data_IF_627335625753
#
_entry.id   IF_627335625753
#
_cell.length_a   1.000
_cell.length_b   1.000
_cell.length_c   1.000
_cell.angle_alpha   90.00
_cell.angle_beta   90.00
_cell.angle_gamma   90.00
#
_symmetry.space_group_name_H-M   'P 1'
#
loop_
_entity.id
_entity.type
_entity.pdbx_description
1 polymer ?
#
# COMPACT_ATOMS: atom_id res chain seq x y z
N UNK A 1 2.20 -6.96 -63.65
CA UNK A 1 2.98 -6.00 -62.76
C UNK A 1 1.80 -4.92 -62.35
N UNK A 2 0.67 -5.66 -62.00
CA UNK A 2 -0.19 -4.59 -61.64
C UNK A 2 -1.05 -5.38 -60.29
N UNK A 3 -1.00 -6.13 -60.11
CA UNK A 3 -1.26 -7.52 -58.95
C UNK A 3 -0.81 -7.26 -57.38
N UNK A 4 0.28 -7.42 -57.44
CA UNK A 4 1.28 -7.25 -56.60
C UNK A 4 1.38 -6.10 -55.48
N UNK A 5 1.42 -4.68 -56.35
CA UNK A 5 1.10 -3.71 -55.98
C UNK A 5 -0.24 -3.37 -55.45
N UNK A 6 -1.05 -4.03 -56.20
CA UNK A 6 -2.17 -3.85 -55.04
C UNK A 6 -2.41 -4.72 -53.91
N UNK A 7 -1.97 -5.77 -53.71
CA UNK A 7 -1.66 -6.16 -52.25
C UNK A 7 -1.03 -5.65 -51.51
N UNK A 8 0.35 -5.01 -51.99
CA UNK A 8 0.93 -4.25 -50.92
C UNK A 8 0.54 -3.19 -50.47
N UNK A 9 -0.39 -2.48 -51.14
CA UNK A 9 -1.03 -1.09 -50.95
C UNK A 9 -2.30 -1.63 -50.00
N UNK A 10 -3.15 -2.61 -49.95
CA UNK A 10 -4.13 -3.44 -49.45
C UNK A 10 -3.71 -3.36 -48.03
N UNK A 11 -2.41 -4.56 -48.10
CA UNK A 11 -2.11 -4.99 -46.68
C UNK A 11 -1.45 -3.45 -46.08
N UNK A 12 -1.18 -2.65 -46.54
CA UNK A 12 -0.47 -1.14 -46.09
C UNK A 12 -2.05 -0.42 -45.24
N UNK A 13 -2.72 -0.64 -46.71
CA UNK A 13 -3.84 0.20 -46.31
C UNK A 13 -4.87 -0.29 -44.81
N UNK A 14 -4.91 -1.68 -44.74
CA UNK A 14 -5.53 -2.33 -43.52
C UNK A 14 -4.89 -2.73 -42.45
N UNK A 15 -3.25 -2.41 -42.73
CA UNK A 15 -2.38 -2.03 -41.75
C UNK A 15 -2.16 -0.46 -41.01
N UNK A 16 -2.86 0.80 -41.51
CA UNK A 16 -2.92 1.79 -41.25
C UNK A 16 -3.62 1.84 -40.62
N UNK A 17 -5.09 1.35 -40.03
CA UNK A 17 -6.09 1.73 -38.75
C UNK A 17 -5.39 0.86 -37.30
N UNK A 18 -4.34 -0.10 -37.89
CA UNK A 18 -3.87 -0.95 -36.54
C UNK A 18 -2.37 0.02 -36.70
N UNK A 19 -1.58 0.74 -36.71
CA UNK A 19 -0.74 1.36 -36.94
C UNK A 19 -1.51 2.68 -36.66
N UNK A 20 -2.50 3.43 -36.66
CA UNK A 20 -3.08 4.59 -36.55
C UNK A 20 -3.11 4.90 -34.48
N UNK A 21 -3.43 3.73 -34.07
CA UNK A 21 -3.53 4.00 -32.60
C UNK A 21 -2.37 3.30 -31.76
N UNK A 22 -1.12 3.82 -32.37
CA UNK A 22 -0.15 3.52 -31.64
C UNK A 22 -0.08 4.76 -30.55
N UNK A 23 -1.01 4.47 -29.30
CA UNK A 23 -1.60 5.43 -28.36
C UNK A 23 -0.45 6.52 -28.54
N UNK A 24 -0.20 7.75 -27.82
CA UNK A 24 0.40 8.82 -27.59
C UNK A 24 1.60 8.05 -26.40
N UNK A 25 1.34 7.09 -25.32
CA UNK A 25 2.14 6.44 -24.75
C UNK A 25 2.88 5.76 -25.01
N UNK A 26 2.84 4.87 -26.42
CA UNK A 26 3.79 3.78 -27.17
C UNK A 26 5.09 4.54 -27.25
N UNK A 27 4.24 5.72 -28.44
CA UNK A 27 5.76 6.61 -28.65
C UNK A 27 6.57 7.32 -28.04
N UNK A 28 5.65 7.59 -26.79
CA UNK A 28 6.35 8.24 -25.94
C UNK A 28 7.75 7.40 -25.00
N UNK A 29 7.04 6.18 -24.53
CA UNK A 29 8.16 5.07 -23.74
C UNK A 29 9.12 4.75 -25.01
N UNK A 30 8.40 4.39 -26.12
CA UNK A 30 10.17 4.15 -27.29
C UNK A 30 10.94 4.86 -27.56
N UNK A 31 10.74 6.04 -27.53
CA UNK A 31 11.36 7.57 -27.46
C UNK A 31 12.37 7.80 -25.75
N UNK A 32 12.04 7.10 -24.44
CA UNK A 32 12.15 7.21 -23.60
C UNK A 32 11.65 8.80 -22.15
N UNK A 33 10.73 9.08 -23.06
CA UNK A 33 9.84 10.26 -22.54
C UNK A 33 9.21 10.26 -21.56
N UNK A 34 9.64 9.55 -20.11
CA UNK A 34 8.78 8.54 -19.40
C UNK A 34 8.11 9.80 -18.44
N UNK A 35 8.48 11.04 -18.24
CA UNK A 35 7.55 12.08 -17.52
C UNK A 35 6.15 11.93 -18.61
N UNK A 36 6.06 12.18 -20.13
CA UNK A 36 4.84 12.26 -20.75
C UNK A 36 4.26 10.88 -21.35
N UNK A 37 4.98 9.87 -20.80
CA UNK A 37 4.47 8.86 -21.08
C UNK A 37 3.86 8.57 -19.62
N UNK A 38 3.88 8.99 -18.72
CA UNK A 38 3.24 8.84 -17.70
C UNK A 38 1.87 9.23 -17.23
N UNK A 39 2.40 10.41 -18.08
CA UNK A 39 0.87 11.86 -18.16
C UNK A 39 0.01 11.09 -19.30
N UNK A 40 0.60 10.19 -20.42
CA UNK A 40 -0.59 9.85 -20.99
C UNK A 40 -1.58 8.40 -20.70
N UNK A 41 -0.48 7.78 -19.75
CA UNK A 41 -1.20 6.80 -19.13
C UNK A 41 -1.67 6.91 -18.10
N UNK A 42 -1.60 7.94 -17.32
CA UNK A 42 -2.75 8.23 -15.94
C UNK A 42 -3.66 9.09 -16.63
N UNK A 43 -3.61 9.83 -18.18
CA UNK A 43 -4.61 10.32 -18.40
C UNK A 43 -6.36 9.52 -18.79
N UNK A 44 -5.55 7.83 -19.69
CA UNK A 44 -5.85 7.23 -19.90
C UNK A 44 -6.99 6.01 -18.94
N UNK A 45 -5.94 6.46 -17.36
CA UNK A 45 -6.52 5.35 -16.31
C UNK A 45 -7.75 6.65 -16.29
N UNK A 46 -7.76 7.63 -16.06
CA UNK A 46 -8.90 8.72 -15.77
C UNK A 46 -10.40 8.44 -16.82
N UNK A 47 -9.50 7.64 -17.46
CA UNK A 47 -11.24 7.65 -18.79
C UNK A 47 -11.42 6.56 -18.30
N UNK A 48 -11.54 5.43 -17.77
CA UNK A 48 -12.14 4.33 -17.70
C UNK A 48 -13.12 4.40 -16.36
N UNK A 49 -13.85 3.57 -16.51
CA UNK A 49 -15.15 3.18 -16.02
C UNK A 49 -14.67 2.66 -14.50
N UNK A 50 -15.16 3.26 -13.08
CA UNK A 50 -14.79 3.00 -11.92
C UNK A 50 -12.94 3.55 -11.65
N UNK A 51 -12.61 5.04 -12.02
CA UNK A 51 -11.98 5.43 -11.02
C UNK A 51 -11.19 4.84 -10.26
N UNK A 52 -9.80 4.90 -10.11
CA UNK A 52 -9.09 4.63 -9.19
C UNK A 52 -9.05 5.96 -8.06
N UNK A 53 -9.58 5.77 -7.02
CA UNK A 53 -9.56 6.93 -6.24
C UNK A 53 -8.46 7.35 -6.05
N UNK A 54 -7.72 6.75 -5.62
CA UNK A 54 -5.86 7.51 -5.47
C UNK A 54 -5.51 7.99 -6.71
N UNK A 55 -6.20 7.93 -8.08
CA UNK A 55 -5.48 8.59 -9.25
C UNK A 55 -4.96 10.12 -9.13
N UNK A 56 -6.08 11.01 -8.87
CA UNK A 56 -5.69 12.30 -8.73
C UNK A 56 -4.13 12.36 -7.95
N UNK A 57 -3.84 11.86 -6.68
CA UNK A 57 -2.81 12.56 -5.60
C UNK A 57 -1.63 12.02 -6.35
N UNK A 58 -1.55 10.61 -7.30
CA UNK A 58 -0.66 10.37 -8.57
C UNK A 58 -0.55 11.32 -9.11
N UNK A 59 -1.19 11.27 -10.06
CA UNK A 59 -1.26 12.66 -11.35
C UNK A 59 -0.67 13.69 -10.46
N UNK A 60 -1.06 14.59 -9.04
CA UNK A 60 -0.77 15.47 -8.85
C UNK A 60 1.15 15.54 -8.12
N UNK A 61 1.49 14.21 -7.83
CA UNK A 61 2.69 14.18 -7.14
C UNK A 61 3.89 13.63 -8.35
N UNK A 62 3.05 13.39 -9.62
CA UNK A 62 4.00 13.13 -10.70
C UNK A 62 4.17 14.62 -11.45
N UNK A 63 3.41 15.57 -10.62
CA UNK A 63 3.69 16.67 -11.46
C UNK A 63 1.98 17.76 -12.30
N UNK A 64 1.78 16.55 -12.55
CA UNK A 64 0.57 16.87 -13.80
C UNK A 64 -0.66 17.35 -12.56
N UNK A 65 -0.76 18.33 -11.87
CA UNK A 65 -1.84 18.74 -10.63
C UNK A 65 -2.98 19.49 -11.40
N UNK A 66 -3.26 20.08 -12.74
CA UNK A 66 -4.22 20.74 -13.50
C UNK A 66 -4.85 19.17 -13.61
N UNK A 67 -4.01 18.20 -14.19
CA UNK A 67 -4.68 16.66 -14.79
C UNK A 67 -5.70 15.85 -13.21
N UNK A 68 -5.24 16.36 -12.03
CA UNK A 68 -5.17 15.51 -10.98
C UNK A 68 -6.70 16.51 -10.70
N UNK A 69 -7.00 17.82 -10.73
CA UNK A 69 -7.94 18.62 -10.78
C UNK A 69 -8.92 18.30 -11.55
N UNK A 70 -8.78 17.96 -12.63
CA UNK A 70 -9.85 17.30 -13.68
C UNK A 70 -10.20 16.03 -13.04
N UNK A 71 -9.47 15.32 -12.83
CA UNK A 71 -9.93 14.05 -12.51
C UNK A 71 -10.71 13.70 -10.86
N UNK A 72 -10.55 14.82 -9.92
CA UNK A 72 -11.41 15.25 -8.96
C UNK A 72 -12.75 16.00 -9.07
N UNK A 73 -12.63 16.95 -10.06
CA UNK A 73 -13.80 17.31 -10.33
C UNK A 73 -15.36 16.03 -10.76
N UNK A 74 -14.48 15.03 -11.39
CA UNK A 74 -15.38 13.82 -11.71
C UNK A 74 -15.50 13.34 -10.63
N UNK A 75 -15.01 12.76 -9.85
CA UNK A 75 -15.13 12.33 -8.70
C UNK A 75 -16.67 12.10 -7.91
N UNK A 76 -16.98 11.10 -7.12
CA UNK A 76 -18.43 10.99 -6.19
C UNK A 76 -18.26 12.49 -5.23
N UNK A 77 -18.74 12.99 -5.08
CA UNK A 77 -18.63 15.06 -4.21
C UNK A 77 -18.34 14.39 -2.87
N UNK A 78 -18.72 13.53 -2.03
CA UNK A 78 -18.04 13.25 -0.86
C UNK A 78 -16.33 12.90 -0.84
N UNK A 79 -16.30 12.32 -1.69
CA UNK A 79 -14.41 12.38 -1.90
C UNK A 79 -13.82 13.65 -1.63
N UNK A 80 -13.94 14.32 -3.12
CA UNK A 80 -13.42 15.50 -3.55
C UNK A 80 -12.79 16.50 -2.48
N UNK A 81 -13.37 17.00 -1.14
CA UNK A 81 -13.04 17.89 -0.33
C UNK A 81 -11.22 17.29 -0.08
N UNK A 82 -11.25 15.74 0.59
CA UNK A 82 -10.04 15.32 0.85
C UNK A 82 -9.16 15.12 -0.28
N UNK A 83 -9.38 14.76 -1.56
CA UNK A 83 -8.59 14.58 -2.83
C UNK A 83 -7.72 16.23 -2.38
N UNK A 84 -8.41 17.26 -2.74
CA UNK A 84 -8.00 18.61 -2.39
C UNK A 84 -7.29 19.01 -1.55
N UNK A 85 -7.09 18.43 -0.47
CA UNK A 85 -6.42 18.63 0.55
C UNK A 85 -5.36 17.89 0.08
N UNK A 86 -5.09 16.68 0.12
CA UNK A 86 -3.93 15.92 -0.27
C UNK A 86 -3.49 16.61 -1.37
N UNK A 87 -4.09 17.15 -2.62
CA UNK A 87 -3.19 18.05 -2.83
C UNK A 87 -2.30 18.93 -2.98
N UNK A 88 -2.78 19.83 -2.04
CA UNK A 88 -3.01 21.01 -1.40
C UNK A 88 -1.73 21.09 -0.88
N UNK A 89 -1.61 19.60 -0.12
CA UNK A 89 -0.31 19.73 0.77
C UNK A 89 0.97 18.85 0.51
N UNK A 90 0.76 18.82 -1.27
CA UNK A 90 2.10 19.04 -2.21
C UNK A 90 2.79 19.62 -1.50
N UNK A 91 4.47 19.77 -1.44
CA UNK A 91 5.34 20.60 -1.38
C UNK A 91 6.19 21.65 -2.32
N UNK A 92 5.29 21.28 -3.80
CA UNK A 92 6.00 21.59 -4.97
C UNK A 92 4.74 22.86 -5.28
N UNK A 93 3.52 23.15 -4.32
CA UNK A 93 2.43 23.95 -5.11
C UNK A 93 3.11 25.20 -4.23
N UNK A 94 2.74 26.02 -5.15
CA UNK A 94 2.48 27.46 -4.25
C UNK A 94 1.78 27.92 -2.93
N UNK A 95 1.88 29.18 -2.15
CA UNK A 95 1.04 29.23 -1.33
C UNK A 95 -0.49 29.60 -2.14
N UNK A 96 -0.48 30.68 -2.62
CA UNK A 96 -1.67 30.87 -3.49
C UNK A 96 -2.34 29.78 -3.99
N UNK A 97 -1.66 28.60 -4.35
CA UNK A 97 -2.28 27.77 -5.19
C UNK A 97 -3.11 26.69 -3.97
N UNK A 98 -2.53 26.26 -3.01
CA UNK A 98 -2.58 25.63 -1.70
C UNK A 98 -3.78 26.50 -1.32
N UNK A 99 -3.91 27.58 -0.94
CA UNK A 99 -4.88 28.17 -0.53
C UNK A 99 -6.19 28.27 -1.27
N UNK A 100 -6.44 28.02 -2.66
CA UNK A 100 -7.39 28.20 -3.52
C UNK A 100 -7.74 26.84 -3.09
N UNK A 101 -7.25 25.70 -3.13
CA UNK A 101 -7.78 24.52 -3.07
C UNK A 101 -8.43 24.09 -1.47
N UNK A 102 -7.99 24.54 -0.64
CA UNK A 102 -8.21 24.50 0.10
C UNK A 102 -9.74 25.45 0.63
N UNK A 103 -9.65 26.42 0.24
CA UNK A 103 -11.19 27.17 0.07
C UNK A 103 -12.00 26.37 -0.97
N UNK A 104 -11.58 25.90 -1.82
CA UNK A 104 -12.35 25.20 -3.00
C UNK A 104 -12.88 24.29 -1.96
N UNK A 105 -11.91 22.99 -0.94
CA UNK A 105 -12.24 22.16 -0.22
C UNK A 105 -13.15 22.70 0.66
N UNK A 106 -13.27 23.12 1.21
CA UNK A 106 -14.42 23.60 2.50
C UNK A 106 -15.30 24.65 1.64
N UNK A 107 -15.61 24.82 0.85
CA UNK A 107 -17.02 25.14 0.18
C UNK A 107 -17.51 24.00 -0.45
N UNK A 108 -16.94 22.88 -0.81
CA UNK A 108 -17.67 21.52 -0.98
C UNK A 108 -18.08 21.15 0.14
N UNK A 109 -17.18 21.05 1.48
CA UNK A 109 -17.68 20.35 2.50
C UNK A 109 -19.14 20.94 3.35
N UNK A 110 -18.81 22.21 3.24
CA UNK A 110 -20.33 23.44 3.22
C UNK A 110 -21.14 22.82 2.72
N UNK A 111 -21.52 22.33 1.31
CA UNK A 111 -22.67 22.05 0.81
C UNK A 111 -22.90 21.02 0.88
N UNK A 112 -21.89 19.93 1.17
CA UNK A 112 -22.09 18.36 1.71
C UNK A 112 -22.96 18.76 2.78
N UNK A 113 -22.68 19.79 4.07
CA UNK A 113 -23.09 19.64 5.14
C UNK A 113 -24.27 20.63 5.15
N UNK A 114 -24.70 20.98 4.13
CA UNK A 114 -25.91 21.66 3.93
C UNK A 114 -27.10 20.85 3.35
N UNK A 115 -26.84 19.36 2.91
CA UNK A 115 -27.52 18.44 2.43
C UNK A 115 -27.59 17.25 3.43
N UNK A 116 -26.87 17.46 5.20
CA UNK A 116 -27.13 16.14 5.69
C UNK A 116 -25.64 15.17 5.58
N UNK A 117 -24.61 15.31 5.05
CA UNK A 117 -24.39 14.20 4.28
C UNK A 117 -23.16 13.83 5.28
N UNK A 118 -22.85 12.61 5.56
CA UNK A 118 -21.91 12.44 6.40
C UNK A 118 -20.59 12.15 5.78
N UNK A 119 -20.53 12.80 4.53
CA UNK A 119 -18.84 13.10 4.24
C UNK A 119 -18.68 14.45 4.82
N UNK A 120 -18.98 15.62 4.95
CA UNK A 120 -19.17 16.68 5.70
C UNK A 120 -18.38 16.38 6.93
N UNK A 121 -18.79 15.63 7.59
CA UNK A 121 -18.04 14.87 9.19
C UNK A 121 -16.21 14.50 8.91
N UNK A 122 -15.96 13.86 8.00
CA UNK A 122 -14.92 13.52 7.24
C UNK A 122 -13.90 14.95 6.47
N UNK A 123 -14.76 15.21 5.51
CA UNK A 123 -13.96 16.74 5.08
C UNK A 123 -13.59 17.74 6.05
N UNK A 124 -14.60 18.53 7.18
CA UNK A 124 -13.98 19.21 8.16
C UNK A 124 -12.59 18.57 8.59
N UNK A 125 -13.36 17.29 9.14
CA UNK A 125 -11.71 16.89 10.02
C UNK A 125 -10.70 17.01 9.18
N UNK A 126 -10.32 16.63 7.79
CA UNK A 126 -9.08 16.98 6.98
C UNK A 126 -8.88 17.86 6.78
N UNK A 127 -9.36 19.19 7.07
CA UNK A 127 -9.12 20.53 7.04
C UNK A 127 -8.23 20.79 8.27
N UNK A 128 -9.59 20.20 9.33
CA UNK A 128 -8.77 20.50 10.75
C UNK A 128 -7.56 19.80 10.81
N UNK A 129 -6.98 18.77 10.44
CA UNK A 129 -6.10 18.23 10.20
C UNK A 129 -4.92 18.78 9.73
N UNK A 130 -5.01 19.37 7.90
CA UNK A 130 -4.68 20.10 7.51
C UNK A 130 -3.80 21.72 8.34
N UNK A 131 -4.91 22.21 8.44
CA UNK A 131 -4.57 23.28 9.76
C UNK A 131 -4.04 23.31 11.18
N UNK A 132 -4.22 22.23 11.43
CA UNK A 132 -2.95 21.98 12.40
C UNK A 132 -1.82 21.54 12.22
N UNK A 133 -1.15 20.58 10.87
CA UNK A 133 -0.32 20.71 10.58
C UNK A 133 0.78 22.01 10.32
N UNK A 134 -0.26 22.81 9.80
CA UNK A 134 0.46 24.28 9.42
C UNK A 134 0.47 24.95 10.73
N UNK A 135 0.64 25.05 11.34
CA UNK A 135 0.11 26.01 12.60
C UNK A 135 -0.65 26.80 13.29
N UNK A 136 -2.15 26.77 12.72
CA UNK A 136 -3.16 27.21 13.00
C UNK A 136 -4.14 26.56 13.57
N UNK A 137 -3.97 26.41 14.47
CA UNK A 137 -4.71 25.75 15.74
C UNK A 137 -6.17 26.63 15.93
N UNK A 138 -6.49 27.84 15.45
CA UNK A 138 -7.57 28.68 15.79
C UNK A 138 -8.42 27.91 14.39
N UNK A 139 -8.22 28.10 13.28
CA UNK A 139 -8.95 27.60 11.88
C UNK A 139 -9.00 25.79 11.95
N UNK A 140 -7.69 24.89 12.75
CA UNK A 140 -8.20 23.56 13.25
C UNK A 140 -9.29 23.24 13.91
N UNK A 141 -9.43 24.25 15.00
CA UNK A 141 -10.54 24.06 16.04
C UNK A 141 -11.44 24.51 15.57
N UNK A 142 -11.52 25.34 14.95
CA UNK A 142 -12.81 25.95 14.28
C UNK A 142 -13.39 25.05 13.58
N UNK A 143 -12.67 24.17 12.54
CA UNK A 143 -13.45 22.88 11.78
C UNK A 143 -13.23 22.20 12.09
N UNK A 144 -12.90 21.63 13.30
CA UNK A 144 -13.47 20.35 14.26
C UNK A 144 -14.40 20.18 15.19
N UNK A 145 -14.53 21.90 15.67
CA UNK A 145 -16.19 21.62 15.93
C UNK A 145 -17.17 21.75 15.01
N UNK A 146 -17.26 21.92 13.57
CA UNK A 146 -17.93 21.78 12.51
C UNK A 146 -18.16 20.42 12.67
N UNK A 147 -16.75 19.39 12.50
CA UNK A 147 -17.01 18.10 12.09
C UNK A 147 -17.44 17.22 13.38
N UNK A 148 -17.41 17.82 14.94
CA UNK A 148 -18.19 17.31 15.92
C UNK A 148 -19.48 17.54 15.82
N UNK A 149 -20.02 18.98 15.23
CA UNK A 149 -21.64 19.14 15.18
C UNK A 149 -22.30 18.18 13.94
N UNK A 150 -21.73 17.98 13.03
CA UNK A 150 -22.02 17.18 11.84
C UNK A 150 -21.91 15.43 12.70
N UNK A 151 -20.76 14.96 13.15
CA UNK A 151 -20.54 13.68 13.35
C UNK A 151 -21.78 13.28 14.46
N UNK A 152 -22.47 14.58 15.48
CA UNK A 152 -23.04 14.25 16.66
C UNK A 152 -24.31 14.17 15.83
N UNK A 153 -25.13 14.99 14.95
CA UNK A 153 -25.91 14.86 14.02
C UNK A 153 -26.09 13.71 13.34
N UNK A 154 -25.31 13.25 12.94
CA UNK A 154 -25.62 12.17 11.52
C UNK A 154 -24.70 10.76 12.16
N UNK A 155 -24.50 10.47 13.29
CA UNK A 155 -23.65 9.49 13.78
C UNK A 155 -22.58 8.74 13.40
N UNK A 156 -21.73 9.84 12.64
CA UNK A 156 -20.77 9.78 11.81
C UNK A 156 -19.18 9.98 12.46
N UNK A 157 -18.66 9.68 13.44
CA UNK A 157 -17.14 9.57 13.85
C UNK A 157 -16.40 8.60 13.48
N UNK A 158 -16.89 7.63 13.05
CA UNK A 158 -16.17 6.64 11.66
C UNK A 158 -15.11 7.61 11.05
N UNK A 159 -15.88 8.30 10.50
CA UNK A 159 -15.12 9.45 9.29
C UNK A 159 -14.49 10.50 10.15
N UNK A 160 -14.60 10.89 11.16
CA UNK A 160 -13.58 11.73 11.52
C UNK A 160 -12.45 10.95 12.10
N UNK A 161 -12.58 9.79 12.74
CA UNK A 161 -11.20 8.26 13.14
C UNK A 161 -10.68 7.85 11.86
N UNK A 162 -11.49 7.98 10.81
CA UNK A 162 -10.55 7.40 9.86
C UNK A 162 -10.03 8.54 8.83
N UNK A 163 -9.66 9.70 9.29
CA UNK A 163 -9.30 11.20 8.78
C UNK A 163 -8.16 11.16 9.68
N UNK A 164 -8.24 10.96 10.97
CA UNK A 164 -7.16 10.81 11.83
C UNK A 164 -5.79 9.65 11.26
N UNK A 165 -6.90 8.50 11.35
CA UNK A 165 -5.91 7.57 11.47
C UNK A 165 -4.84 7.67 10.15
N UNK A 166 -5.36 8.47 9.18
CA UNK A 166 -4.79 8.24 8.06
C UNK A 166 -3.75 9.87 8.08
N UNK A 167 -3.55 10.49 8.89
CA UNK A 167 -2.81 11.62 9.25
C UNK A 167 -2.26 11.69 10.98
N UNK A 168 -2.17 10.57 11.21
CA UNK A 168 -1.51 10.58 12.57
C UNK A 168 -0.35 11.47 13.22
N UNK A 169 0.10 12.13 12.25
CA UNK A 169 1.12 13.58 12.56
C UNK A 169 0.62 14.78 12.78
N UNK A 170 -0.39 14.68 12.48
CA UNK A 170 -1.27 15.48 12.71
C UNK A 170 -2.22 16.23 13.91
N UNK A 171 -2.75 14.94 14.05
CA UNK A 171 -3.49 14.75 15.36
C UNK A 171 -2.50 15.06 17.00
N UNK A 172 -3.79 15.83 17.84
CA UNK A 172 -3.35 16.07 18.63
C UNK A 172 -4.35 15.89 19.41
N UNK A 173 -4.20 16.05 20.98
CA UNK A 173 -4.86 14.90 22.18
C UNK A 173 -6.18 16.20 22.33
N UNK A 174 -6.24 17.13 22.23
CA UNK A 174 -7.31 18.72 21.99
C UNK A 174 -7.87 17.67 21.08
N UNK A 175 -8.12 17.31 19.53
CA UNK A 175 -8.45 16.57 18.58
C UNK A 175 -9.44 15.32 19.32
N UNK A 176 -8.81 14.40 20.12
CA UNK A 176 -8.95 13.04 20.39
C UNK A 176 -9.92 13.38 21.53
N UNK A 177 -9.87 14.05 22.62
CA UNK A 177 -10.43 14.67 23.76
C UNK A 177 -12.33 15.05 23.50
N UNK A 178 -12.70 15.55 22.54
CA UNK A 178 -14.04 15.58 22.34
C UNK A 178 -14.53 14.06 21.55
N UNK A 179 -13.75 14.15 20.79
CA UNK A 179 -14.59 12.32 20.03
C UNK A 179 -14.67 11.25 21.43
N UNK A 180 -13.63 11.21 22.18
CA UNK A 180 -13.38 10.26 22.64
C UNK A 180 -15.10 10.42 24.11
N UNK A 181 -15.08 11.68 24.51
CA UNK A 181 -16.33 12.14 25.18
C UNK A 181 -17.59 11.80 24.38
N UNK A 182 -17.83 11.95 23.17
CA UNK A 182 -18.72 11.44 22.52
C UNK A 182 -19.58 10.07 22.67
N UNK A 183 -18.31 9.13 22.50
CA UNK A 183 -18.26 7.50 22.70
C UNK A 183 -18.52 7.25 23.87
N UNK A 184 -18.82 8.16 24.96
CA UNK A 184 -18.68 7.52 25.96
C UNK A 184 -20.19 7.17 26.20
N UNK A 185 -21.25 7.69 25.56
CA UNK A 185 -22.46 7.76 25.40
C UNK A 185 -22.80 6.22 24.67
N UNK A 186 -23.88 5.63 25.26
CA UNK A 186 -24.18 4.44 24.89
C UNK A 186 -24.61 4.24 22.91
N UNK A 187 -24.00 3.87 22.34
CA UNK A 187 -24.06 3.48 20.46
C UNK A 187 -23.75 2.33 20.23
N UNK A 188 -24.85 2.02 19.61
CA UNK A 188 -24.53 0.44 18.69
C UNK A 188 -22.84 0.06 18.32
N UNK A 189 -22.80 1.44 17.39
CA UNK A 189 -21.25 0.74 16.74
C UNK A 189 -19.71 1.85 17.80
N UNK A 190 -19.99 2.02 18.55
CA UNK A 190 -19.00 2.71 19.73
C UNK A 190 -17.94 1.72 20.20
N UNK A 191 -17.96 0.62 19.78
CA UNK A 191 -16.89 -0.36 19.79
C UNK A 191 -15.93 -0.08 18.81
N UNK A 192 -16.49 -0.17 17.22
CA UNK A 192 -15.44 -0.01 16.05
C UNK A 192 -14.73 1.23 16.11
N UNK A 193 -15.66 2.70 16.76
CA UNK A 193 -15.06 3.88 16.72
C UNK A 193 -13.73 3.64 17.69
N UNK A 194 -13.98 3.00 19.15
CA UNK A 194 -13.05 2.89 19.89
C UNK A 194 -11.90 1.88 19.34
N UNK A 195 -12.09 0.93 19.23
CA UNK A 195 -10.98 -0.18 18.11
C UNK A 195 -9.96 1.22 17.23
N UNK A 196 -10.74 2.14 16.33
CA UNK A 196 -10.11 3.16 15.34
C UNK A 196 -9.38 3.88 16.00
N UNK A 197 -9.83 4.20 17.45
CA UNK A 197 -9.21 5.33 18.37
C UNK A 197 -7.82 4.74 19.01
N UNK A 198 -7.86 3.34 19.38
CA UNK A 198 -6.95 2.25 19.38
C UNK A 198 -5.59 2.30 18.88
N UNK A 199 -6.13 1.79 17.33
CA UNK A 199 -5.20 1.65 16.29
C UNK A 199 -4.58 3.17 15.83
N UNK A 200 -5.33 4.32 16.04
CA UNK A 200 -4.37 5.79 15.73
C UNK A 200 -3.84 5.66 17.20
N UNK A 201 -3.72 5.57 18.30
CA UNK A 201 -2.98 5.61 19.10
C UNK A 201 -1.81 4.91 19.03
N UNK A 202 -2.13 3.63 18.52
CA UNK A 202 -0.77 3.34 18.25
C UNK A 202 0.52 3.53 17.35
N UNK A 203 -0.20 4.21 16.68
CA UNK A 203 0.23 5.18 14.99
C UNK A 203 1.24 5.95 15.41
N UNK A 204 0.07 6.55 16.58
CA UNK A 204 0.61 7.76 17.12
C UNK A 204 1.87 7.52 18.18
N UNK A 205 1.94 6.17 18.64
CA UNK A 205 3.20 5.97 19.69
C UNK A 205 2.88 5.57 21.11
N UNK A 206 1.25 6.01 21.42
CA UNK A 206 0.80 6.15 22.63
C UNK A 206 0.38 4.94 23.00
N UNK A 207 1.13 3.96 23.58
CA UNK A 207 0.40 2.77 24.19
C UNK A 207 -0.18 2.52 25.64
N UNK A 208 -0.23 3.51 26.07
CA UNK A 208 -1.22 3.56 27.24
C UNK A 208 -2.62 4.49 27.08
N UNK A 209 -2.65 5.02 26.01
CA UNK A 209 -3.78 5.71 25.41
C UNK A 209 -4.98 4.76 24.55
N UNK A 210 -3.62 3.71 23.56
CA UNK A 210 -4.41 2.78 23.30
C UNK A 210 -4.88 1.73 24.14
N UNK A 211 -4.04 1.41 25.09
CA UNK A 211 -4.71 0.47 26.22
C UNK A 211 -5.80 0.69 26.54
N UNK A 212 -5.70 1.93 27.13
CA UNK A 212 -7.25 2.88 27.40
C UNK A 212 -8.30 2.68 26.54
N UNK A 213 -7.83 2.61 25.13
CA UNK A 213 -9.42 2.70 24.68
C UNK A 213 -9.81 1.25 24.12
N UNK A 214 -8.70 0.24 24.12
CA UNK A 214 -8.98 -1.15 24.16
C UNK A 214 -10.21 -1.27 24.50
N UNK A 215 -9.97 -0.90 26.10
CA UNK A 215 -10.60 -1.39 27.43
C UNK A 215 -12.01 -1.20 27.23
N UNK A 216 -12.30 0.14 26.53
CA UNK A 216 -13.83 0.71 26.42
C UNK A 216 -14.48 -0.10 25.05
N UNK A 217 -13.69 -0.37 24.08
CA UNK A 217 -13.81 -0.71 22.98
C UNK A 217 -14.57 -2.26 23.20
N UNK A 218 -13.52 -2.84 24.18
CA UNK A 218 -14.06 -4.55 24.91
C UNK A 218 -15.45 -4.22 26.10
N UNK A 219 -15.90 -3.02 26.79
CA UNK A 219 -16.82 -2.40 27.43
C UNK A 219 -18.02 -2.31 26.30
N UNK A 220 -17.65 -1.59 25.12
CA UNK A 220 -18.81 -1.17 24.32
C UNK A 220 -19.48 -2.19 23.38
N UNK A 221 -18.02 -3.79 23.29
CA UNK A 221 -18.69 -5.06 22.77
C UNK A 221 -20.45 -5.93 22.86
N UNK A 222 -20.27 -5.28 24.42
CA UNK A 222 -21.69 -5.47 25.09
C UNK A 222 -23.12 -5.50 24.00
N UNK A 223 -22.75 -4.28 23.61
CA UNK A 223 -24.23 -3.76 23.00
C UNK A 223 -23.82 -4.35 21.38
N UNK A 224 -23.02 -5.67 20.34
CA UNK A 224 -23.05 -5.79 19.33
C UNK A 224 -23.64 -6.61 19.07
N UNK A 225 -23.69 -7.27 18.14
CA UNK A 225 -24.15 -8.90 17.96
C UNK A 225 -23.70 -9.91 17.89
N UNK A 226 -23.61 -11.40 18.06
CA UNK A 226 -22.76 -11.89 18.25
C UNK A 226 -21.41 -12.52 17.04
N UNK A 227 -22.28 -11.96 15.84
CA UNK A 227 -21.50 -12.19 14.66
C UNK A 227 -20.22 -11.35 14.28
N UNK A 228 -20.40 -9.65 14.58
CA UNK A 228 -19.50 -9.08 14.84
C UNK A 228 -18.68 -8.92 16.50
N UNK A 229 -19.63 -9.26 17.44
CA UNK A 229 -18.54 -9.00 18.86
C UNK A 229 -17.20 -10.04 18.69
N UNK A 230 -17.33 -11.01 18.45
CA UNK A 230 -15.89 -12.08 18.33
C UNK A 230 -14.93 -11.45 17.48
N UNK A 231 -15.47 -10.89 16.14
CA UNK A 231 -14.19 -9.94 15.31
C UNK A 231 -13.57 -8.83 15.99
N UNK A 232 -14.61 -8.44 16.44
CA UNK A 232 -14.36 -6.79 17.53
C UNK A 232 -13.16 -6.97 18.45
N UNK A 233 -13.82 -8.21 19.38
CA UNK A 233 -12.99 -8.27 20.59
C UNK A 233 -12.01 -9.02 20.12
N UNK A 234 -11.39 -10.09 18.87
CA UNK A 234 -9.68 -10.31 18.63
C UNK A 234 -9.20 -9.47 17.85
N UNK A 235 -9.80 -8.00 17.08
CA UNK A 235 -8.86 -7.23 16.92
C UNK A 235 -8.34 -6.00 18.30
N UNK A 236 -9.43 -5.83 19.11
CA UNK A 236 -8.61 -4.99 20.31
C UNK A 236 -7.97 -6.06 20.93
N UNK A 237 -8.17 -7.14 21.10
CA UNK A 237 -7.11 -8.11 21.89
C UNK A 237 -5.69 -8.05 21.08
N UNK A 238 -5.89 -8.57 20.02
CA UNK A 238 -4.46 -8.01 18.95
C UNK A 238 -3.72 -6.33 18.90
N UNK A 239 -4.47 -5.20 18.95
CA UNK A 239 -4.12 -4.27 19.47
C UNK A 239 -3.29 -3.90 20.68
N UNK A 240 -3.84 -4.70 21.71
CA UNK A 240 -3.48 -4.99 23.25
C UNK A 240 -2.15 -5.32 23.11
N UNK A 241 -2.25 -6.84 23.05
CA UNK A 241 -0.61 -7.23 22.31
C UNK A 241 -0.13 -6.23 21.82
N UNK A 242 0.00 -5.52 20.73
CA UNK A 242 0.69 -4.71 20.43
C UNK A 242 1.16 -3.38 21.14
N UNK A 243 0.07 -3.41 21.69
CA UNK A 243 0.65 -1.81 22.98
C UNK A 243 1.32 -2.32 24.11
N UNK A 244 1.61 -3.43 24.39
CA UNK A 244 2.27 -4.29 25.58
C UNK A 244 1.58 -5.42 26.56
N UNK A 245 0.28 -5.39 26.56
CA UNK A 245 -0.67 -6.19 27.25
C UNK A 245 -0.19 -7.92 27.11
N UNK A 246 -0.02 -8.27 27.96
CA UNK A 246 0.68 -9.77 27.80
C UNK A 246 -0.38 -10.93 28.19
N UNK A 247 -1.38 -9.65 29.44
CA UNK A 247 -2.20 -10.69 29.28
C UNK A 247 -3.78 -11.00 29.25
N UNK A 248 -4.57 -11.38 28.25
CA UNK A 248 -5.25 -11.22 27.65
C UNK A 248 -6.41 -11.73 28.16
N UNK A 249 -7.90 -11.54 27.93
CA UNK A 249 -9.07 -11.59 28.42
C UNK A 249 -9.33 -13.47 27.39
N UNK A 250 -9.41 -14.43 28.21
CA UNK A 250 -9.88 -15.61 27.66
C UNK A 250 -11.49 -16.00 27.14
N UNK A 251 -11.85 -16.64 26.28
CA UNK A 251 -10.82 -17.78 25.67
C UNK A 251 -10.22 -16.81 24.45
N UNK A 252 -9.01 -17.03 24.23
CA UNK A 252 -8.00 -16.60 22.87
C UNK A 252 -8.02 -17.59 21.81
N UNK A 253 -8.55 -17.31 20.49
CA UNK A 253 -8.50 -17.37 19.35
C UNK A 253 -7.30 -18.40 19.13
N UNK A 254 -6.78 -19.46 18.33
CA UNK A 254 -5.40 -19.94 18.26
C UNK A 254 -4.36 -19.11 17.49
N UNK A 255 -4.63 -18.35 16.67
CA UNK A 255 -3.86 -16.64 15.81
C UNK A 255 -3.80 -15.93 16.98
N UNK A 256 -4.63 -15.57 17.78
CA UNK A 256 -4.33 -14.94 19.08
C UNK A 256 -3.10 -15.48 20.07
N UNK A 257 -3.34 -16.76 20.37
CA UNK A 257 -2.94 -17.14 21.17
C UNK A 257 -1.06 -17.49 20.79
N UNK A 258 -1.35 -17.48 19.39
CA UNK A 258 0.41 -18.31 19.11
C UNK A 258 1.00 -16.65 18.92
N UNK A 259 0.21 -15.33 18.14
CA UNK A 259 0.74 -14.46 18.36
C UNK A 259 1.03 -13.93 19.65
N UNK A 260 0.31 -13.68 21.15
CA UNK A 260 0.87 -13.32 21.90
C UNK A 260 2.27 -14.51 22.36
N UNK A 261 2.25 -15.21 22.10
CA UNK A 261 3.28 -16.17 22.79
C UNK A 261 5.12 -15.56 21.97
N UNK A 262 4.72 -15.32 20.20
CA UNK A 262 5.90 -15.13 19.97
C UNK A 262 5.77 -13.54 20.60
N UNK A 263 5.18 -12.60 20.73
CA UNK A 263 5.19 -11.24 21.22
C UNK A 263 5.85 -11.28 22.34
N UNK A 264 5.64 -12.03 23.55
CA UNK A 264 5.88 -12.06 24.84
C UNK A 264 7.47 -12.88 24.97
N UNK A 265 8.24 -13.35 23.94
CA UNK A 265 9.55 -13.82 23.80
C UNK A 265 9.05 -15.46 24.48
N UNK A 266 8.38 -16.04 23.79
CA UNK A 266 7.98 -17.37 23.32
C UNK A 266 7.73 -18.41 22.19
N UNK A 267 8.96 -17.88 21.40
CA UNK A 267 8.14 -18.47 20.35
C UNK A 267 8.50 -19.55 19.75
N UNK A 268 9.30 -20.74 20.73
CA UNK A 268 9.42 -21.83 20.20
C UNK A 268 7.77 -22.37 20.98
N UNK A 269 7.21 -21.90 22.10
CA UNK A 269 6.16 -22.20 22.39
C UNK A 269 4.60 -21.66 21.27
N UNK A 270 4.90 -19.97 20.53
CA UNK A 270 4.42 -20.15 19.18
C UNK A 270 4.77 -21.46 18.17
N UNK A 271 5.18 -21.81 18.11
CA UNK A 271 6.23 -22.89 17.21
C UNK A 271 5.32 -24.27 17.29
N UNK A 272 5.61 -24.49 18.52
CA UNK A 272 4.72 -26.00 19.09
C UNK A 272 3.20 -26.09 18.74
N UNK A 273 2.75 -24.53 19.07
CA UNK A 273 1.05 -24.83 18.64
C UNK A 273 1.10 -24.65 16.76
N UNK A 274 1.58 -24.01 16.17
CA UNK A 274 1.60 -23.70 14.65
C UNK A 274 1.84 -25.21 14.32
N UNK A 275 2.81 -25.69 15.04
CA UNK A 275 3.17 -26.88 14.21
C UNK A 275 1.95 -28.46 14.55
N UNK A 276 1.17 -28.67 15.97
CA UNK A 276 0.31 -29.28 16.21
C UNK A 276 -0.73 -29.17 15.63
N UNK A 277 -0.85 -27.69 14.70
CA UNK A 277 -2.37 -26.91 14.03
C UNK A 277 -3.30 -27.75 13.46
N UNK A 278 -3.90 -28.20 13.53
CA UNK A 278 -5.21 -28.99 13.19
C UNK A 278 -5.25 -28.76 10.99
N UNK A 279 -5.10 -29.98 10.46
CA UNK A 279 -5.41 -29.56 9.01
C UNK A 279 -7.08 -28.53 8.98
N UNK A 280 -7.11 -28.25 7.91
CA UNK A 280 -8.18 -27.62 7.49
C UNK A 280 -8.06 -27.91 6.18
N UNK A 281 -8.97 -28.83 5.58
CA UNK A 281 -9.24 -29.66 4.29
C UNK A 281 -7.43 -29.95 3.54
N UNK A 282 -7.16 -29.09 2.14
CA UNK A 282 -5.89 -29.40 1.96
C UNK A 282 -4.89 -28.06 2.34
N UNK A 283 -5.30 -27.46 3.38
CA UNK A 283 -4.21 -26.70 4.54
C UNK A 283 -3.92 -27.01 5.59
N UNK A 284 -2.60 -27.04 5.93
CA UNK A 284 -2.49 -27.01 7.34
C UNK A 284 -3.04 -25.47 7.59
N UNK A 285 -3.25 -25.55 9.23
CA UNK A 285 -3.69 -24.32 9.95
C UNK A 285 -2.21 -23.53 9.79
N UNK A 286 -1.57 -23.91 11.03
CA UNK A 286 -0.19 -23.69 10.75
C UNK A 286 0.57 -23.14 10.13
N UNK A 287 0.48 -23.50 8.86
CA UNK A 287 1.22 -23.27 7.48
C UNK A 287 0.58 -21.50 6.83
N UNK A 288 -0.89 -21.36 7.10
CA UNK A 288 -1.24 -20.44 7.05
C UNK A 288 -0.45 -19.32 7.81
N UNK A 289 -0.26 -19.39 9.51
CA UNK A 289 -0.05 -18.63 10.28
C UNK A 289 1.32 -18.41 10.14
N UNK A 290 2.01 -19.12 10.08
CA UNK A 290 3.64 -19.13 9.68
C UNK A 290 4.03 -17.94 8.84
N UNK A 291 3.67 -17.32 8.08
CA UNK A 291 4.14 -16.33 6.95
C UNK A 291 3.84 -14.98 7.94
N UNK A 292 2.52 -15.07 8.29
CA UNK A 292 2.39 -13.68 9.44
C UNK A 292 2.82 -13.37 10.46
N UNK A 293 3.49 -14.75 10.97
CA UNK A 293 4.36 -14.18 12.64
C UNK A 293 5.73 -13.77 12.20
N UNK A 294 6.21 -13.73 11.12
CA UNK A 294 7.50 -13.24 10.41
C UNK A 294 7.40 -12.31 10.42
N UNK A 295 6.26 -11.74 9.15
CA UNK A 295 5.46 -10.44 9.56
C UNK A 295 5.43 -9.40 10.29
N UNK A 296 5.32 -9.73 11.49
CA UNK A 296 5.09 -9.62 12.32
C UNK A 296 6.08 -8.99 13.09
N UNK A 297 7.26 -10.16 13.52
CA UNK A 297 8.50 -9.73 13.66
C UNK A 297 9.20 -9.05 13.27
N UNK A 298 9.33 -9.36 11.95
CA UNK A 298 9.70 -8.16 11.02
C UNK A 298 9.17 -6.29 11.07
N UNK A 299 7.46 -6.46 11.12
CA UNK A 299 7.37 -5.03 11.39
C UNK A 299 7.66 -4.42 12.85
N UNK A 300 7.92 -5.60 14.00
CA UNK A 300 8.13 -5.14 15.23
C UNK A 300 10.33 -5.10 15.50
N UNK A 301 10.88 -5.23 14.13
CA UNK A 301 12.33 -5.24 14.25
C UNK A 301 12.71 -6.27 15.11
N UNK A 302 11.96 -7.34 15.22
CA UNK A 302 12.77 -8.41 16.08
C UNK A 302 12.82 -9.42 15.33
N UNK A 303 14.83 -9.08 15.18
CA UNK A 303 15.17 -10.25 14.21
C UNK A 303 15.15 -11.78 15.18
N UNK A 304 15.46 -11.64 15.82
CA UNK A 304 15.52 -13.37 17.14
C UNK A 304 14.25 -13.64 16.71
N UNK A 305 13.34 -13.50 16.84
CA UNK A 305 12.14 -14.09 16.60
C UNK A 305 12.05 -14.39 15.41
N UNK A 306 11.95 -13.32 13.92
CA UNK A 306 11.63 -13.85 12.38
C UNK A 306 12.59 -14.39 12.28
N UNK A 307 14.20 -14.75 12.39
CA UNK A 307 14.55 -15.73 12.10
C UNK A 307 14.96 -17.11 12.86
N UNK A 308 14.19 -17.40 14.33
CA UNK A 308 13.79 -18.40 14.80
C UNK A 308 12.83 -18.80 13.82
N UNK A 309 11.59 -18.20 13.63
CA UNK A 309 10.35 -19.26 12.56
C UNK A 309 11.56 -18.89 10.97
N UNK A 310 11.75 -18.38 10.30
CA UNK A 310 12.11 -18.68 9.38
C UNK A 310 13.78 -19.98 9.16
N UNK A 311 14.21 -20.37 10.41
CA UNK A 311 15.00 -21.39 10.40
C UNK A 311 14.10 -22.95 10.92
N UNK A 312 12.92 -22.30 10.63
CA UNK A 312 11.58 -23.69 11.32
C UNK A 312 10.53 -23.33 10.44
N UNK A 313 10.65 -23.59 8.74
CA UNK A 313 9.07 -23.69 7.94
C UNK A 313 8.32 -24.55 8.00
N UNK A 314 7.40 -24.57 8.21
CA UNK A 314 6.12 -25.68 8.43
C UNK A 314 5.18 -25.59 7.53
N UNK A 315 5.21 -27.08 6.38
CA UNK A 315 4.52 -26.82 5.28
C UNK A 315 4.55 -25.94 4.46
N UNK A 316 5.47 -25.37 4.42
CA UNK A 316 5.58 -24.04 3.53
C UNK A 316 5.99 -24.13 2.28
N UNK A 317 5.48 -23.69 1.47
CA UNK A 317 6.12 -23.52 -0.76
C UNK A 317 7.29 -22.77 -0.17
N UNK A 318 8.28 -22.75 -1.33
CA UNK A 318 9.14 -22.25 -1.69
C UNK A 318 9.10 -20.61 -2.11
N UNK A 319 8.59 -20.27 -2.24
CA UNK A 319 7.91 -18.94 -1.92
C UNK A 319 7.84 -18.23 -0.79
N UNK A 320 6.92 -18.50 0.23
CA UNK A 320 6.71 -18.21 1.63
C UNK A 320 7.98 -18.60 2.06
N UNK A 321 8.84 -19.25 2.27
CA UNK A 321 10.23 -19.65 2.68
C UNK A 321 11.13 -17.92 2.22
N UNK A 322 11.50 -18.28 0.43
CA UNK A 322 12.08 -16.98 -0.16
C UNK A 322 11.36 -16.18 0.80
N UNK A 323 10.60 -15.29 0.89
CA UNK A 323 9.89 -14.55 1.64
C UNK A 323 10.01 -13.87 2.99
N UNK A 324 10.61 -15.06 3.33
CA UNK A 324 10.84 -15.30 5.20
C UNK A 324 11.99 -14.70 4.67
N UNK A 325 13.53 -15.69 4.73
CA UNK A 325 14.98 -15.22 4.71
C UNK A 325 14.69 -13.88 4.12
N UNK A 326 13.91 -13.85 2.73
CA UNK A 326 13.89 -11.97 2.35
C UNK A 326 13.89 -10.64 3.41
N UNK A 327 12.95 -11.32 4.59
CA UNK A 327 12.95 -10.31 5.33
C UNK A 327 13.66 -10.29 6.54
N UNK A 328 14.26 -11.73 6.89
CA UNK A 328 15.10 -11.86 7.54
C UNK A 328 16.55 -10.86 7.36
N UNK A 329 17.12 -11.17 6.22
CA UNK A 329 18.38 -10.00 5.06
C UNK A 329 17.49 -8.87 5.35
N UNK A 330 16.99 -8.63 5.21
CA UNK A 330 16.62 -7.10 5.81
C UNK A 330 16.77 -6.45 6.79
N UNK A 331 15.93 -7.42 7.70
CA UNK A 331 16.19 -6.96 9.18
C UNK A 331 17.68 -6.85 9.97
N UNK A 332 18.79 -7.88 9.26
CA UNK A 332 20.09 -7.81 9.54
C UNK A 332 20.79 -6.62 8.57
N UNK A 333 20.33 -6.44 7.72
CA UNK A 333 21.34 -5.48 6.64
C UNK A 333 20.80 -4.21 7.68
N UNK A 334 19.51 -3.74 8.32
CA UNK A 334 18.84 -2.90 9.25
C UNK A 334 19.54 -2.83 10.21
N UNK A 335 19.84 -3.52 10.75
CA UNK A 335 20.78 -3.87 11.74
C UNK A 335 22.12 -3.76 11.93
N UNK A 336 22.43 -3.44 10.63
CA UNK A 336 24.23 -3.57 10.28
C UNK A 336 24.93 -4.88 10.27
N UNK A 337 23.97 -6.11 10.61
CA UNK A 337 24.65 -7.41 10.92
C UNK A 337 24.69 -7.77 9.65
N UNK A 338 25.63 -8.80 9.04
CA UNK A 338 26.02 -9.75 7.83
C UNK A 338 24.71 -10.54 7.64
N UNK A 339 24.03 -10.44 6.30
CA UNK A 339 22.72 -10.38 6.03
C UNK A 339 22.80 -11.62 4.65
N UNK A 340 24.57 -12.09 4.12
CA UNK A 340 24.46 -12.50 3.12
C UNK A 340 24.13 -14.06 3.21
N UNK A 341 24.42 -14.70 3.95
CA UNK A 341 23.60 -15.92 4.41
C UNK A 341 21.91 -16.19 3.83
N UNK A 342 21.61 -15.34 4.51
CA UNK A 342 19.65 -15.26 4.72
C UNK A 342 19.41 -14.87 3.30
N UNK A 343 20.16 -13.89 2.72
CA UNK A 343 20.11 -13.13 1.16
C UNK A 343 20.38 -14.04 0.47
N UNK A 344 21.38 -15.04 0.27
CA UNK A 344 21.49 -16.45 -0.23
C UNK A 344 20.93 -17.54 -0.35
N UNK A 345 19.82 -17.82 1.40
CA UNK A 345 18.48 -18.44 1.44
C UNK A 345 17.44 -17.86 0.67
N UNK A 346 17.06 -16.80 0.54
CA UNK A 346 16.08 -16.24 -0.34
C UNK A 346 16.16 -16.65 -1.60
N UNK A 347 17.11 -16.36 -2.21
CA UNK A 347 17.33 -16.52 -3.60
C UNK A 347 17.60 -17.77 -4.32
N UNK A 348 18.31 -19.04 -2.96
CA UNK A 348 18.22 -20.51 -3.24
C UNK A 348 16.32 -20.89 -3.27
N UNK A 349 15.65 -20.33 -2.31
CA UNK A 349 13.98 -20.37 -2.24
C UNK A 349 13.37 -20.05 -3.84
N UNK A 350 14.32 -19.24 -4.39
CA UNK A 350 13.01 -18.48 -5.57
C UNK A 350 13.78 -19.66 -6.53
N UNK A 351 14.49 -20.14 -6.41
CA UNK A 351 14.64 -21.83 -7.58
C UNK A 351 13.14 -22.70 -7.51
N UNK A 352 13.27 -22.59 -8.91
CA UNK A 352 11.25 -23.05 -9.17
C UNK A 352 11.78 -24.69 -8.65
N UNK A 353 10.90 -25.48 -7.66
CA UNK A 353 10.94 -26.17 -7.95
C UNK A 353 9.78 -27.30 -9.93
N UNK A 354 10.65 -27.88 -10.21
CA UNK A 354 10.54 -28.50 -11.56
C UNK A 354 9.05 -29.03 -11.64
N UNK A 355 8.17 -28.21 -12.58
CA UNK A 355 6.87 -27.89 -12.75
C UNK A 355 5.88 -27.44 -11.91
N UNK A 356 6.40 -26.53 -11.37
CA UNK A 356 5.79 -25.39 -10.65
C UNK A 356 5.48 -24.17 -11.08
N UNK A 357 4.28 -23.94 -11.59
CA UNK A 357 4.00 -22.55 -12.18
C UNK A 357 4.55 -21.27 -11.30
N UNK A 358 5.16 -20.32 -12.25
CA UNK A 358 5.25 -18.98 -11.17
C UNK A 358 4.50 -17.97 -10.85
N UNK A 359 4.80 -17.16 -9.65
CA UNK A 359 4.02 -16.61 -8.75
C UNK A 359 4.39 -14.64 -9.07
N UNK A 360 3.25 -13.98 -9.44
CA UNK A 360 3.82 -12.32 -9.63
C UNK A 360 4.59 -12.37 -7.70
N UNK A 361 3.98 -12.91 -6.87
CA UNK A 361 4.99 -13.28 -5.42
C UNK A 361 6.45 -12.91 -5.68
N UNK A 362 6.77 -14.34 -6.61
CA UNK A 362 7.82 -14.79 -6.58
C UNK A 362 8.80 -13.56 -7.46
N UNK A 363 8.31 -13.03 -8.29
CA UNK A 363 9.21 -12.01 -8.95
C UNK A 363 9.09 -10.74 -7.59
N UNK A 364 8.26 -9.99 -6.97
CA UNK A 364 7.67 -9.32 -5.90
C UNK A 364 9.25 -9.52 -4.95
N UNK A 365 9.31 -10.73 -4.78
CA UNK A 365 10.20 -11.28 -3.12
C UNK A 365 11.73 -10.80 -4.21
N UNK A 366 12.41 -11.54 -5.52
CA UNK A 366 13.25 -11.56 -6.36
C UNK A 366 13.74 -9.55 -6.45
N UNK A 367 12.35 -8.52 -6.84
CA UNK A 367 12.62 -7.29 -6.93
C UNK A 367 13.35 -6.67 -5.35
N UNK A 368 12.41 -7.32 -4.41
CA UNK A 368 12.83 -7.06 -3.07
C UNK A 368 14.55 -7.36 -2.67
N UNK A 369 14.94 -8.22 -3.26
CA UNK A 369 16.25 -8.81 -2.96
C UNK A 369 17.43 -7.83 -3.43
N UNK A 370 16.67 -7.77 -4.60
CA UNK A 370 17.76 -7.01 -6.21
C UNK A 370 17.41 -5.48 -5.41
N UNK A 371 16.62 -4.87 -4.73
CA UNK A 371 16.85 -3.44 -4.31
C UNK A 371 17.83 -3.80 -2.72
N UNK A 372 17.54 -4.58 -1.70
CA UNK A 372 18.44 -5.09 -0.71
C UNK A 372 20.01 -5.08 -0.87
N UNK A 373 20.40 -5.81 -2.39
CA UNK A 373 21.53 -6.20 -2.82
C UNK A 373 22.58 -4.72 -3.25
N UNK A 374 21.15 -3.66 -3.92
CA UNK A 374 21.77 -2.33 -4.04
C UNK A 374 21.95 -1.77 -3.25
N UNK A 375 21.31 -1.66 -2.71
CA UNK A 375 20.84 -0.83 -0.86
C UNK A 375 21.89 -1.03 -0.06
N UNK A 376 22.76 -2.19 -0.05
CA UNK A 376 23.74 -2.77 0.44
C UNK A 376 24.81 -2.20 -0.16
N UNK A 377 25.15 -1.61 -1.28
CA UNK A 377 26.31 -1.85 -2.54
C UNK A 377 26.84 -2.88 -2.56
N UNK A 378 26.03 -4.11 -3.01
CA UNK A 378 26.83 -5.23 -3.56
C UNK A 378 26.53 -4.93 -5.11
N UNK A 379 28.38 -4.73 -5.34
CA UNK A 379 28.36 -4.32 -7.08
C UNK A 379 28.26 -4.60 -8.10
N UNK A 380 27.46 -6.03 -7.93
CA UNK A 380 26.61 -7.18 -9.08
C UNK A 380 25.41 -7.60 -8.08
N UNK A 381 24.08 -7.92 -7.83
CA UNK A 381 24.06 -9.20 -7.86
C UNK A 381 24.16 -10.03 -8.91
N UNK A 382 24.74 -11.19 -9.41
CA UNK A 382 25.49 -11.86 -9.90
C UNK A 382 24.34 -11.57 -11.09
N UNK A 383 25.31 -11.61 -12.62
CA UNK A 383 25.13 -10.56 -13.71
C UNK A 383 23.89 -11.39 -14.79
N UNK A 384 24.19 -13.01 -14.20
CA UNK A 384 23.22 -13.70 -14.11
C UNK A 384 21.42 -13.16 -13.91
N UNK A 385 21.24 -12.50 -12.82
CA UNK A 385 19.92 -12.60 -12.36
C UNK A 385 18.92 -11.84 -13.11
N UNK A 386 19.47 -10.84 -13.84
CA UNK A 386 18.43 -10.21 -14.85
C UNK A 386 18.27 -10.87 -15.89
N UNK A 387 18.93 -11.80 -16.78
CA UNK A 387 18.27 -12.63 -17.65
C UNK A 387 17.54 -13.15 -16.62
N UNK A 388 17.50 -14.28 -15.60
CA UNK A 388 16.51 -14.66 -14.78
C UNK A 388 15.23 -14.21 -14.49
N UNK A 389 15.33 -12.85 -13.99
CA UNK A 389 14.51 -12.38 -13.53
C UNK A 389 13.28 -11.82 -14.82
N UNK A 390 13.78 -11.70 -16.15
CA UNK A 390 12.51 -11.52 -17.20
C UNK A 390 12.56 -13.26 -17.62
N UNK A 391 13.33 -13.65 -17.96
CA UNK A 391 12.46 -15.37 -17.80
C UNK A 391 11.52 -15.63 -16.78
N UNK A 392 11.45 -15.17 -15.82
CA UNK A 392 10.76 -15.61 -14.88
C UNK A 392 9.51 -14.96 -15.04
N UNK A 393 9.61 -13.94 -15.64
CA UNK A 393 7.82 -12.91 -15.78
C UNK A 393 7.23 -13.73 -17.02
N UNK A 394 7.84 -14.12 -18.12
CA UNK A 394 7.46 -14.98 -19.42
C UNK A 394 7.24 -16.45 -19.23
N UNK A 395 7.37 -16.69 -17.96
CA UNK A 395 7.54 -18.19 -17.38
C UNK A 395 6.20 -17.79 -16.36
N UNK A 396 4.94 -16.77 -16.47
CA UNK A 396 4.45 -16.68 -15.24
C UNK A 396 2.88 -17.47 -16.22
N UNK A 397 2.20 -17.72 -15.94
CA UNK A 397 0.78 -18.16 -16.01
C UNK A 397 0.39 -17.17 -17.52
N UNK A 398 -0.02 -17.81 -18.88
CA UNK A 398 -0.51 -16.79 -19.72
C UNK A 398 -1.86 -16.45 -19.70
N UNK A 399 -2.58 -17.45 -18.84
CA UNK A 399 -3.84 -16.57 -18.34
C UNK A 399 -4.52 -15.55 -17.16
N UNK A 400 -3.37 -15.55 -16.59
CA UNK A 400 -3.46 -14.36 -15.93
C UNK A 400 -2.35 -13.34 -16.60
N UNK A 401 -2.67 -12.49 -17.42
CA UNK A 401 -2.20 -10.88 -18.00
C UNK A 401 -1.65 -9.88 -17.09
N UNK A 402 -2.89 -10.16 -15.71
CA UNK A 402 -2.61 -9.30 -14.99
C UNK A 402 -0.72 -8.74 -14.13
N UNK A 403 -0.74 -10.24 -13.24
CA UNK A 403 0.48 -10.64 -12.86
C UNK A 403 1.42 -10.83 -13.84
N UNK A 404 1.62 -10.63 -15.03
CA UNK A 404 2.67 -10.32 -16.15
C UNK A 404 2.82 -9.26 -16.21
N UNK A 405 2.15 -8.01 -16.69
CA UNK A 405 1.77 -6.90 -16.79
C UNK A 405 2.80 -6.30 -15.25
N UNK A 406 2.17 -6.42 -14.24
CA UNK A 406 2.73 -6.10 -12.94
C UNK A 406 4.12 -6.73 -12.79
N UNK A 407 4.20 -8.04 -13.04
CA UNK A 407 5.89 -8.09 -12.92
C UNK A 407 6.60 -7.18 -13.51
N UNK A 408 6.36 -7.20 -14.87
CA UNK A 408 6.88 -6.06 -15.89
C UNK A 408 7.60 -4.75 -14.74
N UNK A 409 6.33 -4.14 -14.58
CA UNK A 409 6.29 -3.13 -13.61
C UNK A 409 6.97 -2.81 -12.55
N UNK A 410 6.67 -3.71 -11.60
CA UNK A 410 7.79 -3.97 -10.76
C UNK A 410 9.63 -4.08 -11.19
N UNK A 411 9.87 -4.77 -11.90
CA UNK A 411 11.24 -4.98 -12.71
C UNK A 411 11.62 -3.39 -13.38
N UNK A 412 11.31 -2.77 -14.09
CA UNK A 412 11.33 -1.74 -14.75
C UNK A 412 12.30 -0.70 -14.25
N UNK A 413 12.07 0.07 -13.18
CA UNK A 413 12.45 0.92 -12.36
C UNK A 413 14.00 0.61 -12.11
N UNK A 414 14.47 -1.09 -11.97
CA UNK A 414 15.72 -1.57 -11.58
C UNK A 414 16.82 -1.60 -12.81
N UNK A 415 15.57 -2.07 -13.74
CA UNK A 415 16.43 -2.08 -15.43
C UNK A 415 17.28 -0.84 -15.42
N UNK A 416 15.90 0.07 -15.69
CA UNK A 416 16.46 1.74 -16.10
C UNK A 416 17.53 1.90 -15.05
N UNK A 417 17.63 1.92 -13.81
CA UNK A 417 18.96 2.78 -12.87
C UNK A 417 20.00 1.91 -13.05
N UNK A 418 20.35 0.16 -13.67
CA UNK A 418 21.56 -0.90 -13.79
C UNK A 418 21.67 0.07 -15.24
N UNK A 419 21.07 1.11 -16.20
CA UNK A 419 21.31 1.22 -17.77
C UNK A 419 20.95 0.27 -18.45
N UNK A 420 20.63 -0.67 -18.47
CA UNK A 420 19.61 -1.65 -19.42
C UNK A 420 18.36 -1.31 -19.90
N UNK A 421 18.52 0.30 -20.93
CA UNK A 421 17.81 0.93 -20.73
C UNK A 421 16.66 0.19 -22.44
N UNK A 422 17.08 -0.33 -22.80
CA UNK A 422 16.58 -1.08 -24.12
C UNK A 422 15.48 -2.33 -23.73
N UNK A 423 15.89 -2.96 -22.67
CA UNK A 423 15.64 -4.05 -22.00
C UNK A 423 14.09 -3.47 -21.22
N UNK A 424 14.56 -2.06 -20.34
CA UNK A 424 13.38 -1.71 -19.91
C UNK A 424 12.40 -1.13 -20.86
N UNK A 425 12.51 -0.86 -21.60
CA UNK A 425 11.67 0.38 -22.80
C UNK A 425 10.74 -1.24 -23.45
N UNK A 426 11.49 -2.32 -23.94
CA UNK A 426 11.09 -3.42 -24.35
C UNK A 426 9.91 -3.96 -23.28
N UNK A 427 9.83 -3.98 -21.95
CA UNK A 427 9.33 -4.47 -20.90
C UNK A 427 8.52 -3.47 -20.57
N UNK A 428 8.03 -2.08 -20.61
CA UNK A 428 7.49 -0.95 -20.45
C UNK A 428 6.08 -1.16 -21.75
N UNK A 429 7.05 -1.57 -23.19
CA UNK A 429 6.09 -1.36 -24.13
C UNK A 429 5.33 -2.78 -23.92
N UNK A 430 5.36 -3.73 -23.55
CA UNK A 430 5.23 -5.46 -23.96
C UNK A 430 3.69 -4.99 -22.99
N UNK A 431 4.46 -4.36 -21.78
CA UNK A 431 3.13 -4.27 -20.50
C UNK A 431 2.31 -3.40 -20.92
N UNK A 432 2.40 -2.18 -21.51
CA UNK A 432 1.56 -1.37 -22.35
C UNK A 432 0.38 -1.88 -23.17
N UNK A 433 1.24 -2.78 -24.18
CA UNK A 433 0.52 -3.53 -25.11
C UNK A 433 -0.85 -4.72 -24.75
N UNK A 434 -0.17 -5.49 -23.63
CA UNK A 434 -0.40 -6.42 -22.67
C UNK A 434 -2.32 -5.94 -22.18
N UNK A 435 -2.01 -4.16 -22.34
CA UNK A 435 -3.30 -3.97 -21.67
C UNK A 435 -4.14 -3.91 -22.92
N UNK A 436 -4.18 -3.86 -23.50
CA UNK A 436 -5.25 -3.94 -25.11
C UNK A 436 -6.02 -5.01 -24.81
N UNK A 437 -5.57 -6.48 -24.41
CA UNK A 437 -6.66 -7.42 -23.58
C UNK A 437 -7.46 -7.29 -23.11
N UNK A 438 -7.35 -5.93 -22.29
CA UNK A 438 -8.67 -5.92 -20.91
C UNK A 438 -9.67 -4.37 -21.51
N UNK A 439 -10.50 -5.65 -22.11
CA UNK A 439 -11.97 -4.77 -22.16
C UNK A 439 -12.79 -4.74 -21.55
N UNK A 440 -13.89 -3.86 -22.14
CA UNK A 440 -15.04 -3.27 -21.28
C UNK A 440 -15.58 -3.96 -19.54
N UNK A 441 -15.77 -5.45 -19.63
CA UNK A 441 -16.30 -5.99 -18.42
C UNK A 441 -14.44 -6.01 -17.36
N UNK A 442 -13.59 -5.42 -17.93
CA UNK A 442 -12.15 -5.40 -16.91
C UNK A 442 -12.12 -4.31 -17.15
N UNK A 443 -12.67 -3.38 -16.95
CA UNK A 443 -12.32 -1.69 -17.17
C UNK A 443 -11.91 -1.08 -15.61
N UNK A 444 -11.81 -1.71 -14.51
CA UNK A 444 -11.31 -1.48 -13.64
C UNK A 444 -9.80 -1.80 -12.79
N UNK A 445 -9.87 -3.24 -13.61
CA UNK A 445 -8.59 -3.98 -13.73
C UNK A 445 -7.87 -2.90 -14.21
N UNK A 446 -8.16 -2.94 -15.70
CA UNK A 446 -7.69 -1.97 -16.56
C UNK A 446 -7.06 -0.40 -15.71
N UNK A 447 -8.14 0.17 -15.34
CA UNK A 447 -7.33 1.25 -14.23
C UNK A 447 -6.51 1.53 -13.28
N UNK A 448 -6.54 0.07 -12.73
CA UNK A 448 -5.89 0.06 -11.73
C UNK A 448 -4.49 -0.26 -12.65
N UNK A 449 -4.06 -0.93 -13.42
CA UNK A 449 -3.21 -1.54 -14.40
C UNK A 449 -2.31 -0.46 -14.72
N UNK A 450 -3.26 0.74 -15.46
CA UNK A 450 -2.66 2.18 -16.21
C UNK A 450 -1.93 3.32 -15.11
N UNK A 451 -2.93 2.74 -13.73
CA UNK A 451 -2.63 3.79 -12.75
C UNK A 451 -1.11 3.54 -12.07
N UNK A 452 -0.96 2.01 -11.67
CA UNK A 452 0.24 1.24 -11.38
C UNK A 452 1.46 1.64 -12.64
N UNK A 453 1.09 1.84 -13.76
CA UNK A 453 1.64 2.51 -14.72
C UNK A 453 2.49 3.30 -14.90
N UNK A 454 1.36 4.27 -14.55
CA UNK A 454 1.69 5.63 -14.84
C UNK A 454 2.66 5.93 -12.74
N UNK A 455 2.23 5.46 -11.83
CA UNK A 455 3.53 5.60 -10.87
C UNK A 455 4.89 5.40 -11.48
N UNK A 456 4.55 3.98 -11.92
CA UNK A 456 6.24 3.29 -12.03
C UNK A 456 6.96 4.23 -13.22
N UNK A 457 6.54 4.90 -13.92
CA UNK A 457 6.83 5.77 -15.22
C UNK A 457 7.38 7.05 -14.45
N UNK A 458 6.45 7.42 -13.69
CA UNK A 458 7.18 8.69 -12.91
C UNK A 458 8.10 8.30 -12.26
N UNK A 459 8.25 7.18 -11.56
CA UNK A 459 9.44 6.32 -10.54
C UNK A 459 10.93 6.76 -11.65
N UNK A 460 10.60 6.00 -13.05
CA UNK A 460 11.57 5.61 -13.65
C UNK A 460 12.40 7.40 -14.10
N UNK A 461 11.09 8.18 -14.68
CA UNK A 461 11.59 10.26 -15.01
C UNK A 461 12.12 10.60 -13.60
N UNK A 462 11.88 10.30 -13.05
CA UNK A 462 12.42 10.80 -11.24
C UNK A 462 14.20 10.99 -11.57
N UNK A 463 14.82 11.72 -11.22
CA UNK A 463 16.01 11.82 -10.92
C UNK A 463 16.61 11.18 -9.89
N UNK A 464 17.45 9.96 -10.63
CA UNK A 464 18.17 8.82 -9.85
C UNK A 464 18.65 9.29 -8.30
N UNK A 465 17.92 9.17 -7.25
CA UNK A 465 18.29 9.71 -5.91
C UNK A 465 19.99 9.03 -5.90
N UNK A 466 20.99 10.23 -5.80
CA UNK A 466 22.15 9.75 -5.27
C UNK A 466 22.10 8.88 -4.47
N UNK A 467 23.06 7.97 -3.96
CA UNK A 467 23.00 6.27 -3.11
C UNK A 467 23.47 7.56 -1.52
N UNK A 468 22.08 7.28 -1.40
CA UNK A 468 22.11 7.59 0.72
C UNK A 468 23.22 6.70 0.89
N UNK A 469 24.05 7.16 1.12
CA UNK A 469 25.18 6.06 2.61
C UNK A 469 24.65 6.58 3.22
N UNK A 470 23.92 5.43 4.42
CA UNK A 470 23.63 5.88 6.00
C UNK A 470 24.49 6.33 6.45
N UNK A 471 24.20 7.72 7.51
CA UNK A 471 25.12 8.45 8.33
C UNK A 471 26.68 7.70 9.03
N UNK A 472 27.61 7.53 9.17
CA UNK A 472 28.34 7.34 10.08
C UNK A 472 27.48 6.80 11.38
N UNK A 473 27.73 6.01 12.42
CA UNK A 473 27.08 5.39 13.16
C UNK A 473 27.76 6.66 14.62
N UNK A 474 27.31 6.95 15.44
CA UNK A 474 27.57 8.13 16.40
C UNK A 474 28.87 7.22 16.76
N UNK A 475 30.03 8.30 17.22
CA UNK A 475 31.13 7.38 17.92
C UNK A 475 30.73 7.16 19.28
N UNK A 476 30.76 5.90 19.53
CA UNK A 476 30.69 5.73 21.24
C UNK A 476 31.79 6.31 22.09
N UNK A 477 31.69 7.18 23.12
CA UNK A 477 32.37 7.63 23.96
C UNK A 477 33.13 7.38 23.99
#
# INVERSE_FOLDING_TARGET
>A
MNTLARTLTTLLLTCLPLLAHASNAEALIARHDWHQAARAVLLEAGQEKNIDSSLPLIQARAGFVDDALKTIAGLYAGSQPYRLVEVAELPQLSAARREALLGQALDIARQQAERDSTASTGAFMWLALHYCGAGDETQARALLALALEYAHKLDSYDRMIYAMQRSPQHTRSWMIGPVTQALARERENAAFDWLGLAELALKMGDKTQALGFVDQGIEATGQLRDSRKGYVLSQLNLLALKAGRASLPEPLTPYLNMTRLAITGAPDQAYALLAAAPQDGNTHYGARLWPKLIKDASERNDLPTARYFAERPIKQSALEQASAWQQVAQLQWQAHQDFSASYRQAFQALEPAAGTPRSLEDISTLVKLLDLARQAGLKQPEPALLPQAVAMIDQLPADRPSDRIKARLQLLPWLWRQGTRDLATTQALTAYRDLSGYRDSSAATRAELLTEMGVVFSEVAAPSPGVRTPPPAPARP
#
